data_IF_063212287016
#
_entry.id   IF_063212287016
#
_cell.length_a   1.000
_cell.length_b   1.000
_cell.length_c   1.000
_cell.angle_alpha   90.00
_cell.angle_beta   90.00
_cell.angle_gamma   90.00
#
_symmetry.space_group_name_H-M   'P 1'
#
loop_
_entity.id
_entity.type
_entity.pdbx_description
1 polymer ?
#
# COMPACT_ATOMS: atom_id res chain seq x y z
N UNK A 1 15.92 -14.88 -12.12
CA UNK A 1 14.89 -13.68 -11.62
C UNK A 1 13.88 -14.44 -10.66
N UNK A 2 13.02 -15.59 -11.46
CA UNK A 2 11.97 -15.70 -10.87
C UNK A 2 11.94 -16.89 -9.60
N UNK A 3 13.47 -17.76 -9.69
CA UNK A 3 13.61 -18.33 -8.71
C UNK A 3 13.99 -17.22 -7.45
N UNK A 4 14.84 -16.53 -7.76
CA UNK A 4 14.95 -15.35 -6.79
C UNK A 4 14.02 -14.73 -5.46
N UNK A 5 12.82 -14.35 -6.46
CA UNK A 5 11.78 -13.96 -5.88
C UNK A 5 10.80 -15.11 -4.95
N UNK A 6 10.98 -16.35 -5.28
CA UNK A 6 10.37 -17.49 -4.97
C UNK A 6 10.94 -18.05 -3.85
N UNK A 7 12.69 -17.91 -3.66
CA UNK A 7 13.07 -17.79 -2.60
C UNK A 7 12.66 -17.05 -1.23
N UNK A 8 13.03 -15.98 -2.03
CA UNK A 8 12.71 -14.43 -0.86
C UNK A 8 11.65 -14.66 -0.51
N UNK A 9 10.47 -14.87 -0.57
CA UNK A 9 8.84 -15.52 -0.46
C UNK A 9 8.87 -16.46 0.81
N UNK A 10 10.11 -17.14 0.91
CA UNK A 10 10.45 -17.82 2.14
C UNK A 10 10.75 -17.38 3.57
N UNK A 11 11.12 -16.46 3.46
CA UNK A 11 11.23 -16.11 5.20
C UNK A 11 10.91 -14.39 5.12
N UNK A 12 11.06 -14.16 6.43
CA UNK A 12 10.61 -12.92 6.76
C UNK A 12 11.42 -11.81 6.09
N UNK A 13 12.38 -11.78 6.44
CA UNK A 13 13.48 -11.06 5.60
C UNK A 13 13.39 -10.87 4.40
N UNK A 14 12.93 -11.87 3.61
CA UNK A 14 12.99 -11.59 2.20
C UNK A 14 11.25 -11.07 2.23
N UNK A 15 9.95 -11.08 2.01
CA UNK A 15 9.13 -10.64 2.22
C UNK A 15 9.13 -9.36 2.41
N UNK A 16 10.10 -8.87 3.54
CA UNK A 16 9.81 -7.60 3.76
C UNK A 16 10.83 -6.28 2.51
N UNK A 17 12.06 -7.35 2.88
CA UNK A 17 12.81 -6.65 0.96
C UNK A 17 11.77 -6.85 -0.12
N UNK A 18 11.09 -7.37 -0.72
CA UNK A 18 10.29 -7.64 -2.15
C UNK A 18 9.18 -6.39 -1.78
N UNK A 19 8.52 -6.49 -0.52
CA UNK A 19 7.79 -5.60 -0.20
C UNK A 19 7.82 -4.10 -0.56
N UNK A 20 8.87 -3.34 0.09
CA UNK A 20 10.13 -2.81 -0.41
C UNK A 20 10.25 -2.42 -1.20
N UNK A 21 11.20 -3.05 -2.12
CA UNK A 21 11.59 -3.03 -3.97
C UNK A 21 9.91 -3.07 -4.22
N UNK A 22 8.83 -3.58 -4.27
CA UNK A 22 8.04 -3.63 -5.41
C UNK A 22 6.99 -2.27 -4.67
N UNK A 23 6.34 -1.71 -3.49
CA UNK A 23 5.97 -0.95 -3.03
C UNK A 23 6.66 0.51 -2.97
N UNK A 24 7.56 0.88 -2.65
CA UNK A 24 8.49 2.28 -2.31
C UNK A 24 9.11 2.54 -3.23
N UNK A 25 9.92 1.39 -3.58
CA UNK A 25 11.08 1.77 -4.84
C UNK A 25 10.44 2.30 -6.33
N UNK A 26 9.17 1.65 -6.16
CA UNK A 26 8.67 2.52 -7.91
C UNK A 26 8.02 3.86 -7.29
N UNK A 27 7.41 4.03 -6.48
CA UNK A 27 7.16 5.39 -5.98
C UNK A 27 8.34 6.84 -6.43
N UNK A 28 9.54 6.16 -5.95
CA UNK A 28 10.75 7.18 -5.75
C UNK A 28 11.07 6.99 -6.98
N UNK A 29 11.35 6.36 -7.64
CA UNK A 29 12.06 6.01 -8.75
C UNK A 29 11.00 6.74 -10.13
N UNK A 30 9.98 6.27 -10.32
CA UNK A 30 8.93 6.91 -11.34
C UNK A 30 7.63 7.47 -10.77
N UNK A 31 7.91 8.46 -9.95
CA UNK A 31 7.29 9.76 -9.33
C UNK A 31 6.22 10.12 -11.06
N UNK A 32 5.17 10.43 -10.38
CA UNK A 32 4.21 11.11 -11.43
C UNK A 32 4.22 10.08 -12.95
N UNK A 33 4.31 8.61 -12.96
CA UNK A 33 4.18 8.28 -13.85
C UNK A 33 3.44 6.75 -13.49
N UNK A 34 3.08 5.87 -14.48
CA UNK A 34 2.09 4.82 -14.37
C UNK A 34 3.33 4.09 -13.65
N UNK A 35 4.31 3.64 -14.51
CA UNK A 35 5.42 3.07 -13.18
C UNK A 35 5.19 2.57 -11.95
N UNK A 36 4.98 3.92 -11.54
CA UNK A 36 5.18 4.22 -9.50
C UNK A 36 4.61 3.05 -9.42
N UNK A 37 2.94 2.84 -10.11
CA UNK A 37 2.19 1.73 -8.95
C UNK A 37 2.13 0.43 -9.89
N UNK A 38 2.98 -0.06 -10.90
CA UNK A 38 3.14 -1.12 -11.74
C UNK A 38 3.00 -2.46 -10.95
N UNK A 39 4.45 -2.00 -9.83
CA UNK A 39 4.37 -3.36 -8.95
C UNK A 39 2.78 -3.34 -7.41
N UNK A 40 2.24 -2.44 -7.57
CA UNK A 40 1.28 -2.76 -6.10
C UNK A 40 0.79 -3.92 -5.90
N UNK A 41 -0.02 -4.69 -7.23
CA UNK A 41 -0.64 -5.91 -6.99
C UNK A 41 0.34 -7.19 -6.76
N UNK A 42 1.78 -7.20 -7.03
CA UNK A 42 2.52 -8.02 -6.91
C UNK A 42 2.70 -8.17 -5.29
N UNK A 43 3.23 -7.27 -4.51
CA UNK A 43 3.74 -6.44 -3.65
C UNK A 43 2.44 -7.07 -2.74
N UNK A 44 1.47 -6.42 -2.78
CA UNK A 44 0.06 -6.97 -2.40
C UNK A 44 -0.02 -8.34 -2.12
N UNK A 45 -0.08 -9.15 -2.89
CA UNK A 45 0.28 -10.13 -3.14
C UNK A 45 1.15 -11.15 -2.08
N UNK A 46 2.03 -10.95 -2.02
CA UNK A 46 3.15 -11.40 -1.43
C UNK A 46 3.12 -10.65 0.36
N UNK A 47 2.47 -9.74 0.64
CA UNK A 47 2.57 -9.70 1.65
C UNK A 47 1.07 -9.92 2.32
N UNK A 48 0.03 -10.58 1.69
CA UNK A 48 -1.10 -11.80 2.08
C UNK A 48 -0.49 -12.92 2.06
N UNK A 49 0.17 -13.14 1.61
CA UNK A 49 0.88 -14.70 1.60
C UNK A 49 1.82 -14.60 2.89
N UNK A 50 2.42 -13.82 3.23
CA UNK A 50 3.29 -13.61 4.28
C UNK A 50 2.26 -13.52 5.80
N UNK A 51 1.39 -12.47 5.16
CA UNK A 51 0.36 -12.63 6.88
C UNK A 51 -0.17 -13.91 7.26
N UNK A 52 -0.38 -14.61 5.79
CA UNK A 52 -0.96 -16.07 6.06
C UNK A 52 -0.54 -17.20 6.63
N UNK A 53 0.84 -16.86 6.67
CA UNK A 53 2.06 -18.09 7.37
C UNK A 53 2.47 -16.85 8.15
N UNK A 54 2.41 -16.22 8.87
CA UNK A 54 2.50 -15.48 10.47
C UNK A 54 3.78 -14.88 10.86
N UNK A 55 4.47 -14.38 9.02
CA UNK A 55 5.69 -13.64 9.24
C UNK A 55 5.79 -12.49 9.77
N UNK A 56 4.74 -11.65 9.63
CA UNK A 56 3.99 -10.54 10.33
C UNK A 56 4.00 -10.59 12.09
N UNK A 57 4.04 -11.35 12.36
CA UNK A 57 3.94 -11.83 14.02
C UNK A 57 5.82 -12.02 14.21
N UNK A 58 6.44 -12.36 13.11
CA UNK A 58 8.31 -12.24 13.76
C UNK A 58 8.52 -10.82 13.46
N UNK A 59 8.23 -9.76 13.06
CA UNK A 59 8.75 -8.39 12.69
C UNK A 59 8.12 -7.69 14.04
N UNK A 60 9.17 -6.66 14.00
CA UNK A 60 9.27 -5.28 15.13
C UNK A 60 7.94 -4.40 14.50
N UNK A 61 7.51 -3.41 15.14
CA UNK A 61 6.68 -2.78 14.98
C UNK A 61 6.80 -1.95 13.64
N UNK A 62 8.27 -1.17 12.91
CA UNK A 62 8.19 -1.02 12.33
C UNK A 62 8.25 -1.16 10.74
N UNK A 63 9.18 -2.86 10.95
CA UNK A 63 8.75 -3.78 10.01
C UNK A 63 7.70 -3.97 9.45
N UNK A 64 6.63 -4.36 11.07
CA UNK A 64 4.94 -4.47 10.16
C UNK A 64 4.89 -3.06 9.28
N UNK A 65 4.73 -2.29 9.81
CA UNK A 65 4.49 -1.27 9.03
C UNK A 65 4.42 -1.18 7.70
N UNK A 66 6.02 -1.63 7.49
CA UNK A 66 6.42 -1.17 5.33
C UNK A 66 5.72 -2.72 5.29
N UNK A 67 5.30 -3.33 6.38
CA UNK A 67 5.10 -4.79 5.31
C UNK A 67 3.19 -4.80 5.10
N UNK A 68 2.62 -3.64 6.14
CA UNK A 68 1.27 -3.85 5.85
C UNK A 68 1.18 -2.31 4.78
N UNK A 69 1.64 -1.43 4.13
CA UNK A 69 1.39 -0.61 3.67
C UNK A 69 0.98 -0.78 2.06
N UNK A 70 1.10 -1.94 1.41
CA UNK A 70 0.37 -2.45 0.07
C UNK A 70 -0.85 -2.73 0.32
N UNK A 71 -1.54 -2.71 1.86
CA UNK A 71 -2.50 -2.62 2.07
C UNK A 71 -3.24 -1.83 1.88
N UNK A 72 -2.54 -0.37 2.53
CA UNK A 72 -3.12 0.80 2.61
C UNK A 72 -3.04 1.36 0.90
N UNK A 73 -2.08 1.33 0.31
CA UNK A 73 -2.04 1.32 -1.07
C UNK A 73 -2.80 1.40 -1.95
N UNK A 74 -3.57 -0.28 -1.32
CA UNK A 74 -4.45 -0.34 -2.46
C UNK A 74 -5.71 0.06 -2.95
N UNK A 75 -6.35 0.04 -3.86
CA UNK A 75 -7.70 0.97 -4.40
C UNK A 75 -9.11 0.21 -4.14
N UNK A 76 -8.57 -1.06 -3.64
CA UNK A 76 -9.98 -1.91 -3.41
C UNK A 76 -10.38 -1.66 -1.70
N UNK A 77 -11.38 -2.00 -1.52
CA UNK A 77 -12.83 -1.70 -0.05
C UNK A 77 -12.33 -2.53 0.64
N UNK A 78 -11.93 -3.80 0.17
CA UNK A 78 -11.97 -4.81 1.09
C UNK A 78 -10.08 -4.60 1.84
N UNK A 79 -9.31 -4.14 0.83
CA UNK A 79 -7.91 -4.37 1.11
C UNK A 79 -7.80 -3.05 2.13
N UNK A 80 -8.67 -2.03 2.50
CA UNK A 80 -8.87 -0.89 3.05
C UNK A 80 -8.97 -1.22 4.54
N UNK A 81 -10.12 -2.29 4.35
CA UNK A 81 -10.95 -2.89 5.53
C UNK A 81 -9.37 -3.79 6.49
N UNK A 82 -8.83 -4.51 5.73
CA UNK A 82 -7.39 -5.13 6.28
C UNK A 82 -6.60 -4.18 6.88
N UNK A 83 -6.07 -3.01 6.11
CA UNK A 83 -5.03 -2.16 6.78
C UNK A 83 -5.42 -1.74 8.03
N UNK A 84 -6.84 -1.03 7.76
CA UNK A 84 -7.42 -0.53 9.16
C UNK A 84 -7.41 -1.43 10.50
N UNK A 85 -7.83 -2.54 10.30
CA UNK A 85 -7.41 -4.07 11.37
C UNK A 85 -5.96 -3.98 11.74
N UNK A 86 -5.03 -4.25 11.12
CA UNK A 86 -3.62 -4.09 10.97
C UNK A 86 -3.02 -3.14 11.63
N UNK A 87 -3.13 -1.70 11.35
CA UNK A 87 -2.46 -0.99 11.82
C UNK A 87 -3.07 -0.43 13.35
N UNK A 88 -4.55 -1.08 13.36
CA UNK A 88 -5.23 -0.48 14.68
C UNK A 88 -4.71 -1.67 15.84
N UNK A 89 -4.14 -2.31 15.13
CA UNK A 89 -3.46 -3.57 16.26
C UNK A 89 -1.90 -3.37 16.46
N UNK A 90 -1.06 -2.49 16.02
CA UNK A 90 0.02 -2.20 16.15
C UNK A 90 0.04 -1.14 17.29
N UNK A 91 -1.02 -0.18 17.74
CA UNK A 91 -1.26 0.34 18.89
C UNK A 91 -0.03 1.99 18.56
N UNK A 92 0.15 1.90 17.01
CA UNK A 92 0.54 2.94 16.58
C UNK A 92 -0.20 4.42 15.85
N UNK A 93 -1.06 5.09 16.73
CA UNK A 93 -1.83 6.12 16.46
C UNK A 93 -1.87 6.91 15.46
N UNK A 94 0.06 7.14 14.76
CA UNK A 94 -0.15 7.90 13.19
C UNK A 94 -0.75 6.99 12.20
N UNK A 95 -0.01 5.62 12.08
CA UNK A 95 0.07 4.78 11.23
C UNK A 95 -1.87 4.14 10.95
N UNK A 96 -2.69 4.57 12.34
CA UNK A 96 -4.02 4.23 12.28
C UNK A 96 -4.68 4.88 11.46
N UNK A 97 -4.12 6.49 11.74
CA UNK A 97 -4.88 7.66 11.07
C UNK A 97 -4.55 7.42 9.65
N UNK A 98 -3.26 7.50 9.27
CA UNK A 98 -3.28 6.91 7.82
C UNK A 98 -4.31 6.07 7.11
N UNK A 99 -4.08 5.28 7.85
CA UNK A 99 -4.72 4.35 7.57
C UNK A 99 -6.51 4.39 7.36
N UNK A 100 -7.03 4.86 8.44
CA UNK A 100 -8.36 5.71 7.94
C UNK A 100 -8.56 6.60 7.35
N UNK A 101 -7.66 7.99 7.14
CA UNK A 101 -7.62 8.49 5.83
C UNK A 101 -7.64 7.80 4.62
N UNK A 102 -7.08 7.22 3.94
CA UNK A 102 -6.77 6.25 3.19
C UNK A 102 -8.24 5.55 2.44
N UNK A 103 -8.90 4.66 3.66
CA UNK A 103 -9.91 4.00 3.57
C UNK A 103 -11.18 5.05 4.01
N UNK A 104 -10.98 6.29 4.23
CA UNK A 104 -12.00 7.38 3.65
C UNK A 104 -12.38 7.91 2.16
N UNK A 105 -10.95 8.12 1.57
CA UNK A 105 -10.73 7.96 0.16
C UNK A 105 -10.68 7.35 -0.89
N UNK A 106 -11.16 6.23 -0.40
CA UNK A 106 -11.56 4.76 -1.31
C UNK A 106 -12.67 4.65 -1.21
N UNK A 107 -13.37 4.83 0.43
CA UNK A 107 -15.12 4.39 0.36
C UNK A 107 -15.53 6.09 -0.02
N UNK A 108 -15.09 7.35 -0.65
CA UNK A 108 -15.87 8.19 -1.06
C UNK A 108 -15.78 8.00 -2.96
N UNK A 109 -14.50 7.94 -3.09
CA UNK A 109 -14.09 8.23 -4.61
C UNK A 109 -13.75 6.62 -5.81
N UNK A 110 -13.50 5.58 -4.77
CA UNK A 110 -13.32 4.40 -5.43
C UNK A 110 -11.86 3.90 -5.89
N UNK A 111 -11.33 5.38 -6.07
CA UNK A 111 -9.82 5.04 -6.35
C UNK A 111 -9.39 6.53 -5.55
N UNK A 112 -7.58 6.50 -5.60
CA UNK A 112 -6.83 7.54 -5.17
C UNK A 112 -6.89 8.73 -6.62
N UNK A 113 -7.47 9.90 -5.99
CA UNK A 113 -7.83 10.83 -6.99
C UNK A 113 -6.42 11.43 -7.28
N UNK A 114 -5.35 11.32 -6.02
CA UNK A 114 -3.85 11.63 -6.72
C UNK A 114 -3.13 11.20 -7.80
N UNK A 115 -3.12 9.99 -7.77
CA UNK A 115 -2.92 8.90 -9.28
C UNK A 115 -3.52 9.60 -10.70
N UNK A 116 -4.54 10.25 -10.84
CA UNK A 116 -5.16 9.95 -12.02
C UNK A 116 -4.47 10.86 -13.11
N UNK A 117 -3.55 11.54 -12.53
CA UNK A 117 -2.59 12.28 -13.74
C UNK A 117 -1.34 11.41 -14.01
N UNK A 118 -1.06 10.69 -13.27
CA UNK A 118 -0.33 9.66 -13.56
C UNK A 118 -0.76 8.40 -14.22
N UNK A 119 -2.06 8.46 -14.27
CA UNK A 119 -2.48 6.84 -14.78
C UNK A 119 -3.20 7.22 -16.23
N UNK A 120 -3.54 8.67 -16.43
CA UNK A 120 -4.47 9.21 -17.78
C UNK A 120 -5.58 9.25 -16.83
N UNK A 121 -6.00 9.07 -16.07
CA UNK A 121 -7.39 9.02 -15.46
C UNK A 121 -8.48 10.19 -15.45
N UNK A 122 -9.69 10.95 -15.62
CA UNK A 122 -9.75 12.12 -15.45
C UNK A 122 -10.09 12.45 -14.44
N UNK A 123 -10.50 13.35 -13.92
CA UNK A 123 -10.59 13.85 -12.40
C UNK A 123 -12.53 14.38 -12.03
N UNK A 124 -12.94 13.86 -11.56
CA UNK A 124 -14.50 14.85 -11.30
C UNK A 124 -13.82 15.84 -10.66
N UNK A 125 -14.98 16.92 -10.26
CA UNK A 125 -15.26 18.19 -9.61
C UNK A 125 -14.82 17.96 -8.52
N UNK A 126 -15.66 16.83 -7.50
CA UNK A 126 -15.43 16.50 -6.74
C UNK A 126 -13.71 16.39 -6.12
N UNK A 127 -13.41 15.40 -6.89
CA UNK A 127 -11.92 14.76 -7.27
C UNK A 127 -10.86 16.38 -6.93
N UNK A 128 -11.00 16.63 -7.56
CA UNK A 128 -10.62 18.17 -7.87
C UNK A 128 -10.79 19.26 -6.79
N UNK A 129 -11.83 19.09 -6.23
CA UNK A 129 -11.66 20.08 -5.31
C UNK A 129 -11.14 19.04 -3.96
N UNK A 130 -11.32 17.85 -3.66
CA UNK A 130 -10.56 17.27 -2.32
C UNK A 130 -8.89 17.25 -2.92
N UNK A 131 -8.44 17.55 -4.02
CA UNK A 131 -6.78 17.33 -4.25
C UNK A 131 -6.45 18.71 -3.75
N UNK A 132 -7.36 19.81 -4.12
CA UNK A 132 -6.80 21.31 -3.66
C UNK A 132 -7.02 21.34 -1.83
N UNK A 133 -7.55 20.75 -1.70
CA UNK A 133 -8.04 21.04 -0.05
C UNK A 133 -7.15 20.07 0.62
N UNK A 134 -6.71 18.70 0.42
CA UNK A 134 -5.99 17.57 0.93
C UNK A 134 -4.53 17.43 0.46
N UNK A 135 -4.97 17.70 -0.82
CA UNK A 135 -3.69 16.77 -1.19
C UNK A 135 -3.09 15.73 -2.13
N UNK A 136 -2.81 15.25 -2.30
CA UNK A 136 -2.15 13.77 -3.12
C UNK A 136 -1.80 13.04 -2.03
N UNK A 137 -2.58 11.53 -1.90
CA UNK A 137 -1.83 10.21 -1.31
C UNK A 137 -0.96 9.71 -2.01
#
# INVERSE_FOLDING_TARGET
>A
MVGEYTALRKTVEGVLTLSILLDQFPRNLYRGSPQAFATDALALDIVKGAIASGFDAELGKTGRIFLYLPFEHSENLDDKDMAVRLFKALNDEQSYNYALEHYYVISRFSRFPGRNAALGRDSTPEELAFLEEFGAY
#
